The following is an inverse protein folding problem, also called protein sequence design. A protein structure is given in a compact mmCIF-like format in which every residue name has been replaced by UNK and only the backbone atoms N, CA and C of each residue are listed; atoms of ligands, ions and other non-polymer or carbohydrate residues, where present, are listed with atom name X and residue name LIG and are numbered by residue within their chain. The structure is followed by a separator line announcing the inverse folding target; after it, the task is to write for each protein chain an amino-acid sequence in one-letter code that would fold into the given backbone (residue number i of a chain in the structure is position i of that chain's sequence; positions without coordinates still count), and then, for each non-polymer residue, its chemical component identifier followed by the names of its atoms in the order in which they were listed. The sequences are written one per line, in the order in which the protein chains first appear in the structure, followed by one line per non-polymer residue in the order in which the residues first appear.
data_IF_484616037644
#
_entry.id   IF_484616037644
#
_cell.length_a   1.000
_cell.length_b   1.000
_cell.length_c   1.000
_cell.angle_alpha   90.00
_cell.angle_beta   90.00
_cell.angle_gamma   90.00
#
_symmetry.space_group_name_H-M   'P 1'
#
loop_
_entity.id
_entity.type
_entity.pdbx_description
1 polymer ?
#
# COMPACT_ATOMS: atom_id res chain seq x y z
N UNK A 1 7.08 -3.49 -15.06
CA UNK A 1 6.82 -4.84 -14.64
C UNK A 1 5.91 -4.34 -12.92
N UNK A 2 5.92 -2.92 -12.29
CA UNK A 2 5.13 -3.15 -11.00
C UNK A 2 3.67 -2.54 -11.28
N UNK A 3 3.50 -2.23 -12.65
CA UNK A 3 2.00 -1.34 -12.69
C UNK A 3 0.95 -2.83 -12.98
N UNK A 4 1.77 -4.04 -13.45
CA UNK A 4 0.79 -5.45 -13.78
C UNK A 4 0.47 -5.75 -12.18
N UNK A 5 1.46 -6.15 -11.60
CA UNK A 5 1.31 -6.84 -10.30
C UNK A 5 0.71 -5.81 -9.14
N UNK A 6 0.72 -4.80 -9.15
CA UNK A 6 -0.17 -3.49 -8.66
C UNK A 6 -1.50 -3.51 -9.30
N UNK A 7 -2.03 -3.70 -10.34
CA UNK A 7 -3.44 -4.00 -11.43
C UNK A 7 -4.02 -5.55 -10.51
N UNK A 8 -3.28 -6.39 -10.85
CA UNK A 8 -3.79 -7.66 -10.47
C UNK A 8 -3.53 -7.50 -8.98
N UNK A 9 -2.89 -7.30 -7.92
CA UNK A 9 -2.99 -7.12 -6.41
C UNK A 9 -4.58 -6.53 -5.99
N UNK A 10 -4.85 -5.35 -6.64
CA UNK A 10 -5.30 -4.41 -6.41
C UNK A 10 -7.07 -5.23 -6.15
N UNK A 11 -7.49 -5.62 -8.16
CA UNK A 11 -8.78 -6.56 -8.31
C UNK A 11 -8.52 -7.80 -7.07
N UNK A 12 -7.65 -7.98 -6.23
CA UNK A 12 -7.90 -9.23 -5.64
C UNK A 12 -8.49 -8.46 -4.12
N UNK A 13 -7.37 -7.77 -3.94
CA UNK A 13 -8.02 -6.83 -2.39
C UNK A 13 -9.09 -5.90 -2.65
N UNK A 14 -9.48 -5.37 -3.68
CA UNK A 14 -10.92 -4.69 -3.84
C UNK A 14 -12.02 -5.67 -4.10
N UNK A 15 -12.11 -7.16 -4.65
CA UNK A 15 -13.17 -7.86 -4.16
C UNK A 15 -13.43 -8.42 -2.51
N UNK A 16 -12.35 -8.35 -1.87
CA UNK A 16 -12.22 -9.02 -0.69
C UNK A 16 -12.55 -7.78 0.65
N UNK A 17 -12.11 -6.60 0.22
CA UNK A 17 -13.12 -5.48 0.86
C UNK A 17 -14.43 -5.65 0.46
N UNK A 18 -14.81 -5.19 -0.80
CA UNK A 18 -16.47 -5.67 -0.71
C UNK A 18 -17.31 -6.88 -0.32
N UNK A 19 -16.58 -7.73 -0.13
CA UNK A 19 -16.77 -8.86 0.11
C UNK A 19 -17.29 -8.66 1.76
N UNK A 20 -16.81 -8.00 2.26
CA UNK A 20 -16.53 -7.70 4.05
C UNK A 20 -17.28 -6.61 4.17
N UNK A 21 -18.24 -6.00 3.30
CA UNK A 21 -19.02 -4.70 3.27
C UNK A 21 -18.16 -3.20 3.76
N UNK A 22 -16.97 -3.54 3.21
CA UNK A 22 -16.06 -2.43 3.35
C UNK A 22 -16.30 -1.34 2.59
N UNK A 23 -16.95 0.01 2.19
CA UNK A 23 -16.87 0.79 1.87
C UNK A 23 -15.55 1.28 1.20
N UNK A 24 -15.27 0.92 -0.08
CA UNK A 24 -13.96 1.26 -0.77
C UNK A 24 -13.92 2.84 -1.02
N UNK A 25 -13.53 4.24 0.02
CA UNK A 25 -12.91 5.15 -0.43
C UNK A 25 -11.51 5.35 -0.85
N UNK A 26 -11.32 6.80 -1.35
CA UNK A 26 -9.69 6.94 -1.23
C UNK A 26 -8.72 6.84 0.19
N UNK A 27 -9.51 6.90 1.13
CA UNK A 27 -8.55 6.83 2.26
C UNK A 27 -8.52 5.12 2.52
N UNK A 28 -9.54 4.08 2.50
CA UNK A 28 -9.43 3.26 2.42
C UNK A 28 -7.98 2.22 1.79
N UNK A 29 -8.16 2.57 0.14
CA UNK A 29 -7.38 2.51 -0.74
C UNK A 29 -6.02 2.73 -0.22
N UNK A 30 -5.91 4.41 0.27
CA UNK A 30 -3.84 4.71 0.78
C UNK A 30 -4.28 4.06 2.03
N UNK A 31 -4.84 3.16 2.94
CA UNK A 31 -4.62 2.65 4.08
C UNK A 31 -3.67 1.21 3.24
N UNK A 32 -4.29 0.50 2.56
CA UNK A 32 -3.99 -0.76 2.20
C UNK A 32 -2.82 -0.90 1.08
N UNK A 33 -3.08 0.10 0.40
CA UNK A 33 -1.94 0.11 -0.66
C UNK A 33 -0.52 0.67 0.18
N UNK A 34 -0.77 1.35 1.42
CA UNK A 34 0.68 1.93 2.10
C UNK A 34 1.15 1.04 3.10
N UNK A 35 0.27 0.10 3.54
CA UNK A 35 0.22 -1.41 4.29
C UNK A 35 1.30 -2.46 3.50
N UNK A 36 0.81 -2.53 2.06
CA UNK A 36 1.26 -3.44 1.59
C UNK A 36 2.79 -3.01 0.75
N UNK A 37 2.86 -2.07 0.77
CA UNK A 37 4.12 -1.15 -0.51
C UNK A 37 5.04 -0.36 0.01
N UNK A 38 4.79 0.23 1.13
CA UNK A 38 5.20 1.31 2.03
C UNK A 38 5.59 1.75 3.97
N UNK A 39 4.69 0.24 4.69
CA UNK A 39 4.57 0.27 5.22
C UNK A 39 5.83 0.55 6.17
N UNK A 40 7.22 -0.60 6.09
CA UNK A 40 8.04 -1.06 6.72
C UNK A 40 9.19 -0.55 5.99
N UNK A 41 9.31 -1.30 4.23
CA UNK A 41 10.37 -0.57 3.30
C UNK A 41 10.59 1.25 3.37
N UNK A 42 9.41 1.56 3.59
CA UNK A 42 9.34 3.41 3.28
C UNK A 42 9.56 4.15 4.80
N UNK A 43 9.23 2.94 5.92
CA UNK A 43 9.75 3.47 7.36
C UNK A 43 11.01 4.05 7.34
N UNK A 44 12.04 2.69 7.28
CA UNK A 44 13.37 2.45 6.82
C UNK A 44 13.71 3.16 6.00
N UNK A 45 13.28 3.43 4.59
CA UNK A 45 14.02 4.05 3.66
C UNK A 45 14.46 5.89 4.27
N UNK A 46 13.11 6.35 4.95
CA UNK A 46 13.17 7.04 5.66
C UNK A 46 14.00 7.33 6.73
N UNK A 47 13.88 6.62 7.49
CA UNK A 47 15.09 6.72 9.21
C UNK A 47 16.41 6.17 7.88
N UNK A 48 16.87 5.67 7.16
CA UNK A 48 17.75 5.47 6.47
C UNK A 48 18.46 6.59 5.49
N UNK A 49 17.46 7.54 4.98
CA UNK A 49 17.66 8.71 4.50
C UNK A 49 17.91 9.87 5.68
N UNK A 50 17.33 9.87 6.52
CA UNK A 50 17.84 10.50 7.85
C UNK A 50 18.80 10.56 8.88
N UNK A 51 19.42 9.26 8.80
CA UNK A 51 20.65 8.75 9.08
C UNK A 51 21.93 9.05 8.36
N UNK A 52 21.30 9.07 7.11
CA UNK A 52 22.82 9.76 5.76
C UNK A 52 22.38 11.45 5.94
N UNK A 53 21.41 12.10 5.99
CA UNK A 53 21.87 13.58 6.39
C UNK A 53 22.66 13.95 7.45
N UNK A 54 23.69 13.25 7.79
CA UNK A 54 24.81 13.76 8.29
C UNK A 54 26.47 13.91 7.39
#
# INVERSE_FOLDING_TARGET
MLVGEAKYWWRGTHKMLVTRGVVVDWECFKRVFLEKYFLESVRHAKEVEFMRLH
#
